data_IF_751084968857
#
_entry.id   IF_751084968857
#
_cell.length_a   1.000
_cell.length_b   1.000
_cell.length_c   1.000
_cell.angle_alpha   90.00
_cell.angle_beta   90.00
_cell.angle_gamma   90.00
#
_symmetry.space_group_name_H-M   'P 1'
#
loop_
_entity.id
_entity.type
_entity.pdbx_description
1 polymer ?
#
# COMPACT_ATOMS: atom_id res chain seq x y z
N UNK A 1 -16.34 -24.75 10.64
CA UNK A 1 -17.18 -24.55 9.85
C UNK A 1 -18.33 -24.01 10.20
N UNK A 2 -18.76 -22.73 9.93
CA UNK A 2 -19.96 -22.36 9.90
C UNK A 2 -20.28 -20.39 9.67
N UNK A 3 -18.80 -19.82 9.79
CA UNK A 3 -19.22 -18.62 9.08
C UNK A 3 -19.45 -17.62 8.33
N UNK A 4 -19.68 -18.66 7.24
CA UNK A 4 -20.67 -18.29 5.62
C UNK A 4 -21.59 -18.25 5.34
N UNK A 5 -22.57 -18.96 5.95
CA UNK A 5 -23.36 -18.90 5.70
C UNK A 5 -24.77 -17.72 6.67
N UNK A 6 -24.54 -16.92 7.43
CA UNK A 6 -24.64 -16.12 7.86
C UNK A 6 -24.87 -14.73 7.48
N UNK A 7 -24.31 -14.87 6.31
CA UNK A 7 -24.16 -13.70 5.39
C UNK A 7 -24.38 -13.53 4.65
N UNK A 8 -25.42 -14.80 4.15
CA UNK A 8 -26.44 -14.51 2.63
C UNK A 8 -28.07 -14.35 3.22
N UNK A 9 -28.09 -14.51 4.40
CA UNK A 9 -29.55 -14.05 4.84
C UNK A 9 -30.31 -13.29 5.02
N UNK A 10 -29.25 -11.84 5.16
CA UNK A 10 -29.75 -10.91 5.71
C UNK A 10 -30.17 -9.78 4.06
N UNK A 11 -29.78 -10.24 2.86
CA UNK A 11 -30.63 -9.51 1.80
C UNK A 11 -32.05 -9.95 1.23
N UNK A 12 -32.62 -10.15 2.00
CA UNK A 12 -34.06 -10.72 1.80
C UNK A 12 -34.94 -9.16 1.67
N UNK A 13 -34.57 -8.34 2.25
CA UNK A 13 -35.32 -7.24 2.27
C UNK A 13 -34.89 -5.93 1.41
N UNK A 14 -34.15 -5.70 1.00
CA UNK A 14 -33.32 -4.76 -0.19
C UNK A 14 -33.00 -5.23 -1.47
N UNK A 15 -33.10 -5.04 -2.43
CA UNK A 15 -33.24 -5.06 -3.89
C UNK A 15 -32.44 -4.35 -3.88
N UNK A 16 -30.84 -4.97 -4.39
CA UNK A 16 -29.62 -3.92 -4.56
C UNK A 16 -30.22 -3.84 -5.96
N UNK A 17 -30.15 -2.56 -5.98
CA UNK A 17 -29.50 -2.23 -7.95
C UNK A 17 -28.57 -2.22 -8.25
N UNK A 18 -28.05 -2.93 -10.23
CA UNK A 18 -27.45 -3.25 -10.40
C UNK A 18 -26.00 -2.19 -9.98
N UNK A 19 -24.92 -2.52 -9.55
CA UNK A 19 -23.90 -1.86 -9.21
C UNK A 19 -23.61 -1.89 -7.82
N UNK A 20 -24.26 -1.71 -7.05
CA UNK A 20 -24.67 -1.41 -5.48
C UNK A 20 -23.82 -2.63 -4.72
N UNK A 21 -23.41 -2.24 -3.69
CA UNK A 21 -22.56 -3.08 -2.77
C UNK A 21 -23.28 -3.04 -1.32
N UNK A 22 -23.38 -4.58 -0.70
CA UNK A 22 -23.45 -4.37 1.05
C UNK A 22 -22.45 -5.11 1.79
N UNK A 23 -22.22 -4.47 2.18
CA UNK A 23 -20.64 -4.44 3.82
C UNK A 23 -22.20 -5.64 4.87
N UNK A 24 -20.98 -6.73 5.12
CA UNK A 24 -22.25 -7.71 5.84
C UNK A 24 -21.97 -6.90 7.50
N UNK A 25 -22.97 -7.22 8.29
CA UNK A 25 -22.75 -6.25 9.84
C UNK A 25 -21.72 -7.11 10.49
N UNK A 26 -20.99 -6.31 11.15
CA UNK A 26 -19.99 -6.69 12.10
C UNK A 26 -20.21 -6.87 13.63
N UNK A 27 -19.82 -7.61 14.21
CA UNK A 27 -19.99 -7.48 15.49
C UNK A 27 -19.28 -7.06 16.76
N UNK A 28 -20.14 -6.64 17.75
CA UNK A 28 -19.48 -5.12 18.78
C UNK A 28 -19.07 -6.53 19.67
N UNK A 29 -18.21 -5.88 20.54
CA UNK A 29 -17.23 -6.65 21.72
C UNK A 29 -18.41 -7.13 22.58
N UNK A 30 -19.49 -6.72 22.81
CA UNK A 30 -20.52 -7.10 23.42
C UNK A 30 -22.00 -7.95 22.70
N UNK A 31 -21.30 -8.12 21.43
CA UNK A 31 -21.92 -9.47 20.57
C UNK A 31 -22.96 -8.80 19.68
N UNK A 32 -23.60 -7.87 19.95
CA UNK A 32 -24.87 -7.24 19.33
C UNK A 32 -24.10 -6.76 17.63
N UNK A 33 -25.08 -6.66 17.06
CA UNK A 33 -24.67 -6.59 15.64
C UNK A 33 -24.37 -4.68 14.84
N UNK A 34 -23.73 -4.62 14.10
CA UNK A 34 -23.89 -3.44 13.41
C UNK A 34 -24.47 -3.33 12.14
N UNK A 35 -25.37 -2.18 11.88
CA UNK A 35 -26.34 -2.19 11.08
C UNK A 35 -24.93 -2.56 9.97
N UNK A 36 -26.05 -2.93 8.40
CA UNK A 36 -25.05 -3.07 7.93
C UNK A 36 -25.03 -2.18 6.20
N UNK A 37 -24.13 -1.73 5.72
CA UNK A 37 -23.33 -0.91 5.14
C UNK A 37 -23.37 -0.89 3.84
N UNK A 38 -24.34 0.11 3.30
CA UNK A 38 -24.85 0.38 1.84
C UNK A 38 -23.91 0.83 1.23
N UNK A 39 -23.11 0.81 0.02
CA UNK A 39 -22.12 1.40 -1.16
C UNK A 39 -22.82 1.06 -1.89
N UNK A 40 -22.81 2.75 -2.88
CA UNK A 40 -23.47 3.06 -4.21
C UNK A 40 -22.44 2.68 -5.41
N UNK A 41 -23.73 2.29 -6.29
CA UNK A 41 -23.07 1.78 -7.42
C UNK A 41 -21.79 2.94 -7.89
N UNK A 42 -20.78 2.47 -8.46
CA UNK A 42 -19.60 3.16 -9.11
C UNK A 42 -18.23 3.73 -7.92
N UNK A 43 -18.80 3.63 -6.38
CA UNK A 43 -17.95 3.95 -5.22
C UNK A 43 -16.36 3.31 -5.62
N UNK A 44 -15.72 4.25 -5.59
CA UNK A 44 -14.35 3.84 -5.39
C UNK A 44 -13.18 4.12 -4.17
N UNK A 45 -13.06 3.33 -3.59
CA UNK A 45 -12.22 3.44 -2.20
C UNK A 45 -10.89 4.39 -2.39
N UNK A 46 -10.50 5.36 -1.63
CA UNK A 46 -9.55 5.85 -1.77
C UNK A 46 -8.35 5.53 -1.87
N UNK A 47 -7.94 4.30 -1.21
CA UNK A 47 -7.27 3.44 -1.93
C UNK A 47 -6.26 3.00 -3.10
N UNK A 48 -7.50 3.22 -3.59
CA UNK A 48 -7.74 3.09 -5.36
C UNK A 48 -7.31 3.86 -6.20
N UNK A 49 -8.12 5.12 -5.84
CA UNK A 49 -7.74 6.40 -5.94
C UNK A 49 -6.58 6.82 -6.40
N UNK A 50 -6.13 6.68 -7.67
CA UNK A 50 -4.74 7.61 -8.14
C UNK A 50 -4.84 9.13 -7.00
N UNK A 51 -3.42 8.77 -6.75
CA UNK A 51 -3.11 10.61 -6.26
C UNK A 51 -1.98 11.08 -7.24
N UNK A 52 -3.16 12.15 -7.80
CA UNK A 52 -2.78 13.01 -8.96
C UNK A 52 -1.40 13.49 -8.67
N UNK A 53 -0.76 12.96 -9.44
CA UNK A 53 1.01 13.14 -9.99
C UNK A 53 1.11 14.40 -11.45
N UNK A 54 1.74 15.30 -11.03
CA UNK A 54 2.15 15.96 -11.88
C UNK A 54 2.43 15.84 -13.04
N UNK A 55 2.76 16.41 -14.13
CA UNK A 55 3.40 15.85 -15.57
C UNK A 55 5.09 16.12 -15.08
N UNK A 56 5.32 17.14 -14.36
CA UNK A 56 6.70 16.92 -13.95
C UNK A 56 7.24 15.95 -13.00
N UNK A 57 6.07 15.51 -12.13
CA UNK A 57 6.58 14.24 -11.18
C UNK A 57 6.99 13.18 -11.81
N UNK A 58 6.16 13.14 -13.31
CA UNK A 58 6.05 11.68 -14.03
C UNK A 58 7.24 11.61 -14.88
N UNK A 59 7.68 12.49 -15.25
CA UNK A 59 8.95 12.58 -15.89
C UNK A 59 10.38 12.57 -14.83
N UNK A 60 10.24 13.01 -13.79
CA UNK A 60 11.31 12.82 -13.22
C UNK A 60 11.24 11.73 -12.86
N UNK A 61 10.63 10.44 -12.41
CA UNK A 61 10.21 9.25 -12.02
C UNK A 61 10.39 8.42 -13.53
N UNK A 62 10.15 9.26 -14.48
CA UNK A 62 10.60 8.03 -15.99
C UNK A 62 11.84 8.91 -16.48
N UNK A 63 12.68 9.99 -15.43
CA UNK A 63 14.43 10.13 -16.10
C UNK A 63 15.05 9.67 -15.20
N UNK A 64 16.43 8.61 -16.34
CA UNK A 64 17.02 7.67 -15.55
C UNK A 64 17.93 8.77 -14.74
N UNK A 65 18.30 8.47 -13.40
CA UNK A 65 18.61 9.06 -12.12
C UNK A 65 20.35 9.17 -12.53
N UNK A 66 20.80 8.74 -13.18
CA UNK A 66 22.34 8.64 -14.28
C UNK A 66 21.70 9.33 -15.79
N UNK A 67 22.78 10.48 -15.94
CA UNK A 67 23.21 10.62 -17.18
C UNK A 67 23.50 9.86 -18.15
N UNK A 68 22.42 9.87 -19.39
CA UNK A 68 23.01 9.10 -20.55
C UNK A 68 24.65 9.14 -20.44
N UNK A 69 25.27 7.35 -20.63
CA UNK A 69 26.42 7.73 -20.49
C UNK A 69 27.23 7.91 -19.27
N UNK A 70 26.77 7.89 -18.23
CA UNK A 70 27.47 7.19 -17.24
C UNK A 70 27.67 5.89 -16.87
N UNK A 71 29.11 5.53 -17.26
CA UNK A 71 29.27 4.43 -16.45
C UNK A 71 29.72 4.39 -14.92
N UNK A 72 28.70 3.77 -13.60
CA UNK A 72 29.13 3.22 -12.83
C UNK A 72 30.33 3.16 -12.01
N UNK A 73 31.98 4.04 -12.34
CA UNK A 73 33.01 3.52 -12.20
C UNK A 73 33.13 2.54 -10.77
N UNK A 74 32.61 1.34 -10.86
CA UNK A 74 32.88 0.50 -9.67
C UNK A 74 34.19 1.09 -8.96
N UNK A 75 33.80 1.26 -7.53
CA UNK A 75 34.92 1.86 -6.75
C UNK A 75 35.92 0.45 -6.45
N UNK A 76 36.85 0.46 -7.69
CA UNK A 76 37.71 -0.34 -7.31
C UNK A 76 39.24 0.39 -6.80
N UNK A 77 38.94 1.36 -6.19
CA UNK A 77 39.88 2.21 -5.56
C UNK A 77 40.11 1.54 -4.60
N UNK A 78 40.90 0.87 -3.63
CA UNK A 78 41.09 0.27 -2.64
C UNK A 78 41.00 1.65 -1.51
N UNK A 79 39.93 0.92 -0.41
CA UNK A 79 39.86 1.90 0.19
C UNK A 79 41.22 1.51 0.98
N UNK A 80 41.88 3.41 1.26
CA UNK A 80 42.55 3.80 2.40
C UNK A 80 43.16 3.14 3.72
N UNK A 81 43.79 2.95 4.48
CA UNK A 81 44.20 2.23 5.98
C UNK A 81 43.08 2.48 6.95
N UNK A 82 43.05 4.38 6.61
CA UNK A 82 41.54 5.28 7.36
C UNK A 82 40.50 4.79 7.32
N UNK A 83 40.21 4.79 6.17
CA UNK A 83 38.69 4.58 5.80
C UNK A 83 38.40 3.13 6.06
N UNK A 84 39.26 1.80 6.18
CA UNK A 84 38.60 0.73 6.80
C UNK A 84 38.76 0.42 8.41
N UNK A 85 39.65 1.56 8.82
CA UNK A 85 39.53 2.16 10.37
C UNK A 85 37.95 2.43 10.57
N UNK A 86 37.65 3.63 9.69
CA UNK A 86 36.36 4.29 10.26
C UNK A 86 35.34 3.75 9.86
N UNK A 87 34.94 2.53 9.24
CA UNK A 87 33.96 2.05 9.07
C UNK A 87 34.01 0.72 10.05
N UNK A 88 34.95 -0.04 10.40
CA UNK A 88 35.20 -0.52 11.31
C UNK A 88 34.72 0.13 12.83
N UNK A 89 34.83 1.15 13.08
CA UNK A 89 34.23 2.21 14.05
C UNK A 89 32.93 2.31 13.86
N UNK A 90 32.38 2.71 13.10
CA UNK A 90 30.51 2.76 12.67
C UNK A 90 29.88 1.21 13.16
N UNK A 91 30.67 0.66 12.50
CA UNK A 91 30.03 -1.28 12.91
C UNK A 91 30.02 -1.49 14.09
N UNK A 92 30.91 -0.94 14.88
CA UNK A 92 31.40 -1.45 16.66
C UNK A 92 30.40 -0.39 17.33
N UNK A 93 29.52 0.51 16.65
CA UNK A 93 28.51 1.54 17.29
C UNK A 93 27.28 0.88 17.56
N UNK A 94 26.94 0.33 16.02
CA UNK A 94 25.79 0.01 15.37
C UNK A 94 25.30 -1.06 16.53
N UNK A 95 26.87 -1.96 16.93
CA UNK A 95 26.01 -3.44 17.71
C UNK A 95 26.27 -2.90 18.84
#
# INVERSE_FOLDING_TARGET
MGTEEAASSLTMGITLKEGERILAPTRRPDGTLRKPIRIRAGYVPQEEVAIYQSKGALLRKSMPEVPPGYDPVADTKPKTKSAKRNERKKEKKHQ
#
